data_IF_234553847071
#
_entry.id   IF_234553847071
#
_cell.length_a   1.000
_cell.length_b   1.000
_cell.length_c   1.000
_cell.angle_alpha   90.00
_cell.angle_beta   90.00
_cell.angle_gamma   90.00
#
_symmetry.space_group_name_H-M   'P 1'
#
loop_
_entity.id
_entity.type
_entity.pdbx_description
1 polymer ?
#
# COMPACT_ATOMS: atom_id res chain seq x y z
N UNK A 1 54.81 -9.88 -28.33
CA UNK A 1 54.31 -11.00 -29.76
C UNK A 1 53.36 -9.93 -29.44
N UNK A 2 53.50 -8.96 -30.59
CA UNK A 2 51.93 -8.09 -30.69
C UNK A 2 51.14 -8.85 -32.04
N UNK A 3 50.83 -10.06 -31.98
CA UNK A 3 49.77 -10.62 -32.87
C UNK A 3 48.59 -9.80 -33.18
N UNK A 4 48.70 -9.22 -34.75
CA UNK A 4 47.72 -8.64 -35.26
C UNK A 4 46.23 -9.36 -35.52
N UNK A 5 45.21 -8.77 -34.32
CA UNK A 5 43.95 -9.66 -34.03
C UNK A 5 43.14 -9.18 -35.36
N UNK A 6 43.38 -8.42 -36.08
CA UNK A 6 42.70 -7.97 -37.68
C UNK A 6 41.91 -8.76 -38.00
N UNK A 7 42.13 -9.70 -38.25
CA UNK A 7 41.55 -11.18 -39.00
C UNK A 7 40.71 -11.57 -38.06
N UNK A 8 40.49 -11.49 -36.63
CA UNK A 8 39.24 -12.00 -35.95
C UNK A 8 38.23 -11.65 -36.06
N UNK A 9 38.21 -9.72 -36.19
CA UNK A 9 36.66 -9.07 -37.17
C UNK A 9 36.05 -9.11 -35.77
N UNK A 10 36.74 -8.61 -34.45
CA UNK A 10 35.99 -8.82 -33.40
C UNK A 10 35.90 -6.88 -33.14
N UNK A 11 34.86 -6.40 -32.84
CA UNK A 11 34.55 -5.54 -32.38
C UNK A 11 35.07 -5.15 -30.77
N UNK A 12 36.06 -4.52 -30.03
CA UNK A 12 36.46 -4.28 -29.22
C UNK A 12 35.62 -3.05 -28.61
N UNK A 13 34.59 -2.73 -28.74
CA UNK A 13 33.84 -1.88 -28.24
C UNK A 13 33.01 -1.98 -27.15
N UNK A 14 33.50 -1.47 -25.36
CA UNK A 14 32.71 -2.05 -24.72
C UNK A 14 31.02 -2.28 -24.55
N UNK A 15 31.07 -3.53 -24.42
CA UNK A 15 29.56 -3.33 -23.74
C UNK A 15 29.04 -3.02 -22.59
N UNK A 16 28.03 -1.81 -23.04
CA UNK A 16 27.93 -1.35 -21.61
C UNK A 16 26.19 -2.12 -20.53
N UNK A 17 26.86 -2.92 -19.60
CA UNK A 17 26.15 -4.10 -19.18
C UNK A 17 25.50 -3.67 -17.89
N UNK A 18 26.28 -2.74 -17.39
CA UNK A 18 25.85 -2.17 -15.97
C UNK A 18 24.25 -1.72 -15.97
N UNK A 19 23.87 -0.08 -17.80
CA UNK A 19 22.49 0.13 -17.28
C UNK A 19 21.50 -1.28 -17.32
N UNK A 20 21.74 -2.06 -18.45
CA UNK A 20 20.40 -3.20 -18.12
C UNK A 20 20.75 -3.54 -16.79
N UNK A 21 21.63 -4.31 -15.89
CA UNK A 21 21.21 -4.11 -14.91
C UNK A 21 20.62 -3.70 -13.98
N UNK A 22 20.41 -2.40 -14.27
CA UNK A 22 19.92 -1.33 -13.33
C UNK A 22 18.56 -1.19 -13.68
N UNK A 23 18.42 -1.50 -14.87
CA UNK A 23 16.64 -1.49 -15.50
C UNK A 23 16.13 -2.45 -15.05
N UNK A 24 16.86 -3.81 -14.63
CA UNK A 24 15.84 -5.23 -14.27
C UNK A 24 15.72 -4.86 -13.14
N UNK A 25 16.57 -4.25 -11.99
CA UNK A 25 16.34 -4.04 -10.31
C UNK A 25 15.29 -2.88 -10.49
N UNK A 26 15.50 -1.77 -11.11
CA UNK A 26 14.47 -0.58 -11.04
C UNK A 26 12.89 -1.08 -11.39
N UNK A 27 12.89 -1.60 -12.58
CA UNK A 27 11.96 -2.72 -13.21
C UNK A 27 11.12 -3.44 -12.30
N UNK A 28 12.23 -4.30 -11.44
CA UNK A 28 11.37 -5.31 -10.22
C UNK A 28 10.84 -4.39 -9.17
N UNK A 29 11.42 -3.81 -8.77
CA UNK A 29 11.27 -2.99 -7.49
C UNK A 29 10.13 -1.86 -7.81
N UNK A 30 9.77 -1.42 -9.16
CA UNK A 30 8.72 -0.55 -9.21
C UNK A 30 7.35 -1.06 -9.29
N UNK A 31 7.33 -2.47 -9.44
CA UNK A 31 6.03 -2.79 -9.97
C UNK A 31 5.32 -2.59 -8.26
N UNK A 32 4.00 -2.21 -9.14
CA UNK A 32 2.91 -1.71 -8.21
C UNK A 32 2.83 -3.13 -7.05
N UNK A 33 2.92 -3.44 -6.09
CA UNK A 33 2.92 -4.67 -5.23
C UNK A 33 2.62 -4.54 -3.67
N UNK A 34 1.76 -3.18 -3.54
CA UNK A 34 1.04 -2.54 -2.22
C UNK A 34 0.06 -2.42 -2.15
N UNK A 35 -0.76 -2.08 -1.36
CA UNK A 35 -2.70 -2.09 -1.03
C UNK A 35 -2.05 -0.71 -0.33
N UNK A 36 -3.26 0.13 -0.43
CA UNK A 36 -3.02 1.68 0.67
C UNK A 36 -4.22 0.74 1.72
N UNK A 37 -3.78 0.79 2.62
CA UNK A 37 -5.43 0.74 3.95
C UNK A 37 -5.10 2.22 5.18
N UNK A 38 -6.38 2.11 4.75
CA UNK A 38 -6.09 3.36 6.31
C UNK A 38 -7.12 3.12 7.35
N UNK A 39 -7.15 3.48 8.59
CA UNK A 39 -7.51 2.79 9.75
C UNK A 39 -7.69 4.26 10.21
N UNK A 40 -8.77 4.30 11.27
CA UNK A 40 -9.49 5.49 12.10
C UNK A 40 -8.88 5.09 13.45
N UNK A 41 -8.39 6.43 14.23
CA UNK A 41 -7.30 5.84 15.26
C UNK A 41 -7.82 7.13 16.00
N UNK A 42 -8.71 7.55 15.87
CA UNK A 42 -10.03 8.68 16.82
C UNK A 42 -10.39 8.18 17.39
N UNK A 43 -10.89 8.22 18.65
CA UNK A 43 -11.62 7.85 19.96
C UNK A 43 -12.95 7.76 19.13
N UNK A 44 -13.44 8.10 18.38
CA UNK A 44 -15.08 7.53 17.93
C UNK A 44 -15.04 6.88 16.88
N UNK A 45 -13.77 6.82 16.05
CA UNK A 45 -13.62 5.06 15.43
C UNK A 45 -13.39 4.28 15.84
N UNK A 46 -12.42 4.48 16.80
CA UNK A 46 -12.37 3.18 18.02
C UNK A 46 -13.49 2.90 18.46
N UNK A 47 -14.42 3.30 19.15
CA UNK A 47 -15.33 3.10 19.98
C UNK A 47 -16.39 2.27 18.67
N UNK A 48 -16.83 2.95 17.51
CA UNK A 48 -17.69 2.17 16.60
C UNK A 48 -16.91 1.18 15.80
N UNK A 49 -16.09 0.80 16.21
CA UNK A 49 -15.45 -0.61 15.47
C UNK A 49 -15.86 -1.66 17.08
N UNK A 50 -15.46 -1.62 18.16
CA UNK A 50 -15.59 -1.74 19.34
C UNK A 50 -17.03 -2.07 19.14
N UNK A 51 -18.19 -1.41 18.88
CA UNK A 51 -19.87 -1.24 18.78
C UNK A 51 -19.89 -2.39 18.07
N UNK A 52 -19.65 -2.03 16.63
CA UNK A 52 -19.67 -3.30 15.71
C UNK A 52 -18.99 -4.71 16.08
N UNK A 53 -17.92 -4.65 17.01
CA UNK A 53 -17.24 -6.16 17.16
C UNK A 53 -18.03 -6.87 17.91
N UNK A 54 -18.93 -5.86 19.17
CA UNK A 54 -19.63 -6.41 20.12
C UNK A 54 -20.76 -7.14 19.62
N UNK A 55 -21.28 -6.27 18.82
CA UNK A 55 -22.57 -6.39 18.15
C UNK A 55 -22.82 -8.06 17.36
N UNK A 56 -21.35 -8.07 16.73
CA UNK A 56 -21.25 -9.51 15.79
C UNK A 56 -20.39 -10.72 16.56
N UNK A 57 -20.11 -10.49 18.02
CA UNK A 57 -19.85 -11.19 19.16
C UNK A 57 -21.58 -11.71 19.77
N UNK A 58 -22.26 -10.89 19.91
CA UNK A 58 -23.56 -11.03 20.61
C UNK A 58 -24.32 -12.32 19.47
N UNK A 59 -24.45 -11.69 18.45
CA UNK A 59 -25.06 -12.64 17.18
C UNK A 59 -24.34 -13.93 17.05
N UNK A 60 -23.14 -14.22 17.22
CA UNK A 60 -22.18 -15.43 17.32
C UNK A 60 -22.77 -16.11 18.64
N UNK A 61 -22.84 -15.43 20.03
CA UNK A 61 -23.49 -15.87 21.29
C UNK A 61 -24.92 -16.33 20.63
N UNK A 62 -25.50 -15.73 20.39
CA UNK A 62 -27.03 -15.75 20.29
C UNK A 62 -27.52 -16.94 19.11
N UNK A 63 -26.62 -17.36 18.19
CA UNK A 63 -26.60 -17.70 17.02
C UNK A 63 -27.92 -18.76 16.65
N UNK A 64 -27.83 -20.19 18.09
CA UNK A 64 -28.86 -20.87 18.07
C UNK A 64 -29.82 -20.00 18.36
N UNK A 65 -30.07 -19.37 18.93
CA UNK A 65 -31.55 -18.77 19.71
C UNK A 65 -32.46 -17.88 18.55
N UNK A 66 -31.15 -17.16 17.72
CA UNK A 66 -31.68 -16.73 16.46
C UNK A 66 -31.96 -17.45 15.57
N UNK A 67 -31.98 -18.15 15.02
CA UNK A 67 -32.17 -19.65 14.17
C UNK A 67 -33.47 -20.50 14.65
N UNK A 68 -33.99 -20.41 16.13
CA UNK A 68 -35.19 -21.06 16.45
C UNK A 68 -36.07 -20.36 16.42
N UNK A 69 -35.69 -18.97 16.67
CA UNK A 69 -36.78 -17.92 16.36
C UNK A 69 -37.55 -17.73 14.87
N UNK A 70 -35.87 -17.76 13.88
CA UNK A 70 -36.61 -17.55 12.32
C UNK A 70 -37.43 -18.56 12.17
N UNK A 71 -36.94 -19.80 12.39
CA UNK A 71 -37.72 -20.82 12.07
C UNK A 71 -39.09 -20.90 12.73
N UNK A 72 -39.53 -20.51 14.03
CA UNK A 72 -40.94 -20.90 14.49
C UNK A 72 -41.30 -19.49 14.35
N UNK A 73 -41.28 -18.64 14.56
CA UNK A 73 -41.92 -17.48 14.48
C UNK A 73 -41.84 -16.12 13.53
N UNK A 74 -40.61 -16.69 12.18
CA UNK A 74 -40.54 -15.99 10.78
C UNK A 74 -39.97 -14.74 11.28
N UNK A 75 -38.79 -14.10 12.44
CA UNK A 75 -38.81 -13.17 12.90
C UNK A 75 -37.10 -12.69 13.09
N UNK A 76 -36.70 -12.48 12.85
CA UNK A 76 -34.87 -12.03 12.54
C UNK A 76 -34.32 -11.18 13.59
N UNK A 77 -33.83 -11.68 14.27
CA UNK A 77 -33.35 -10.93 15.44
C UNK A 77 -31.77 -10.60 15.43
N UNK A 78 -30.99 -11.06 14.34
CA UNK A 78 -30.23 -10.68 13.90
C UNK A 78 -29.70 -8.95 13.78
N UNK A 79 -28.84 -8.44 14.01
CA UNK A 79 -28.35 -7.23 14.23
C UNK A 79 -27.33 -7.19 12.83
N UNK A 80 -26.32 -8.12 12.49
CA UNK A 80 -26.16 -8.55 10.79
C UNK A 80 -26.20 -9.28 10.24
N UNK A 81 -25.80 -9.10 9.31
CA UNK A 81 -26.26 -10.46 7.67
C UNK A 81 -25.96 -11.41 8.64
N UNK A 82 -26.39 -12.94 9.09
CA UNK A 82 -26.35 -14.65 9.02
C UNK A 82 -25.19 -14.59 7.86
N UNK A 83 -25.08 -14.81 6.76
CA UNK A 83 -24.36 -14.96 5.91
C UNK A 83 -22.60 -14.26 6.00
N UNK A 84 -22.70 -12.95 6.41
CA UNK A 84 -21.52 -12.09 6.96
C UNK A 84 -21.10 -13.06 8.50
N UNK A 85 -21.24 -14.01 8.98
CA UNK A 85 -21.18 -14.06 10.99
C UNK A 85 -20.16 -14.85 10.39
N UNK A 86 -18.93 -14.45 11.23
CA UNK A 86 -17.61 -15.47 11.39
C UNK A 86 -18.19 -16.61 12.79
N UNK A 87 -17.67 -18.06 12.28
CA UNK A 87 -18.10 -19.31 13.14
C UNK A 87 -17.13 -19.10 14.21
N UNK A 88 -15.96 -18.50 14.53
CA UNK A 88 -14.84 -18.59 15.34
C UNK A 88 -14.53 -17.30 15.98
N UNK A 89 -14.07 -17.48 17.06
CA UNK A 89 -12.87 -16.20 17.37
C UNK A 89 -11.82 -15.42 16.65
N UNK A 90 -11.32 -16.71 16.09
CA UNK A 90 -10.37 -16.65 14.96
C UNK A 90 -10.66 -15.56 13.85
N UNK A 91 -11.64 -16.35 13.04
CA UNK A 91 -12.68 -15.65 11.80
C UNK A 91 -13.10 -14.41 12.08
N UNK A 92 -13.32 -14.01 13.28
CA UNK A 92 -14.34 -12.90 14.12
C UNK A 92 -12.77 -11.74 13.52
N UNK A 93 -11.26 -11.80 14.69
CA UNK A 93 -10.23 -10.77 14.00
C UNK A 93 -9.85 -11.48 12.91
N UNK A 94 -9.98 -12.11 11.95
CA UNK A 94 -9.93 -12.07 10.76
C UNK A 94 -10.62 -10.72 9.85
N UNK A 95 -12.50 -11.05 9.70
CA UNK A 95 -12.99 -9.92 9.76
C UNK A 95 -12.65 -8.93 10.10
N UNK A 96 -12.79 -8.44 11.10
CA UNK A 96 -12.25 -7.15 11.64
C UNK A 96 -10.80 -6.94 11.29
N UNK A 97 -10.22 -7.51 10.52
CA UNK A 97 -9.14 -7.08 9.85
C UNK A 97 -8.91 -6.82 8.40
N UNK A 98 -9.76 -7.78 8.00
CA UNK A 98 -9.94 -7.64 5.83
C UNK A 98 -11.15 -6.99 5.56
N UNK A 99 -12.43 -7.02 6.62
CA UNK A 99 -13.58 -7.20 6.19
C UNK A 99 -13.94 -5.99 6.35
N UNK A 100 -14.02 -5.16 8.13
CA UNK A 100 -14.66 -4.44 8.88
C UNK A 100 -14.04 -3.31 8.20
N UNK A 101 -14.78 -2.26 7.69
CA UNK A 101 -14.24 -0.95 7.26
C UNK A 101 -15.08 0.37 7.99
N UNK A 102 -14.48 1.35 7.89
CA UNK A 102 -15.40 2.78 7.83
C UNK A 102 -15.72 3.33 6.84
N UNK A 103 -17.08 4.18 6.78
CA UNK A 103 -16.87 4.86 5.44
C UNK A 103 -15.62 6.02 5.15
N UNK A 104 -15.32 6.04 6.90
CA UNK A 104 -14.07 7.72 6.49
C UNK A 104 -12.91 6.44 6.78
N UNK A 105 -12.44 5.34 6.38
CA UNK A 105 -11.68 4.44 6.13
C UNK A 105 -11.53 4.50 4.37
N UNK A 106 -12.78 4.03 4.27
CA UNK A 106 -12.52 3.62 2.47
C UNK A 106 -12.47 5.35 1.79
N UNK A 107 -12.66 6.18 2.27
CA UNK A 107 -12.93 7.56 1.80
C UNK A 107 -11.21 7.65 1.82
N UNK A 108 -10.66 8.05 2.62
CA UNK A 108 -9.56 8.41 2.78
C UNK A 108 -8.72 7.23 2.08
N UNK A 109 -8.92 5.75 1.88
CA UNK A 109 -8.35 5.31 1.00
C UNK A 109 -8.34 5.56 -0.31
N UNK A 110 -9.63 6.21 -1.13
CA UNK A 110 -9.47 6.03 -2.29
C UNK A 110 -9.02 7.60 -2.59
N UNK A 111 -8.92 8.67 -1.62
CA UNK A 111 -8.60 9.87 -1.52
C UNK A 111 -6.69 9.97 -1.77
N UNK A 112 -5.99 8.60 -0.95
CA UNK A 112 -4.91 8.81 -1.06
C UNK A 112 -4.53 7.68 -2.42
N UNK A 113 -5.21 6.80 -3.35
CA UNK A 113 -5.04 6.31 -3.95
C UNK A 113 -5.13 7.22 -5.57
N UNK A 114 -6.70 8.24 -5.12
CA UNK A 114 -6.15 9.47 -6.29
C UNK A 114 -5.55 10.14 -6.28
N UNK A 115 -4.82 10.64 -5.21
CA UNK A 115 -3.49 11.62 -4.87
C UNK A 115 -2.60 10.63 -5.63
N UNK A 116 -2.02 9.36 -5.56
CA UNK A 116 -1.13 9.06 -6.11
C UNK A 116 -0.95 8.85 -7.07
N UNK A 117 -2.22 8.54 -8.38
CA UNK A 117 -2.73 8.56 -8.98
C UNK A 117 -2.02 9.94 -9.83
N UNK A 118 -2.90 11.24 -9.08
CA UNK A 118 -3.01 12.15 -9.93
C UNK A 118 -1.35 12.86 -9.61
N UNK A 119 -0.83 12.36 -8.73
CA UNK A 119 0.44 12.97 -9.25
C UNK A 119 1.60 12.15 -9.65
N UNK A 120 1.05 11.15 -10.13
CA UNK A 120 1.99 10.00 -11.76
C UNK A 120 2.76 9.70 -10.32
N UNK A 121 2.25 9.06 -9.39
CA UNK A 121 3.43 8.88 -7.95
C UNK A 121 4.34 7.07 -8.40
N UNK A 122 3.71 6.41 -9.49
CA UNK A 122 4.80 5.32 -10.08
C UNK A 122 6.09 5.91 -10.92
N UNK A 123 5.75 7.28 -11.53
CA UNK A 123 6.57 7.56 -12.01
C UNK A 123 8.19 8.48 -11.31
N UNK A 124 7.24 8.86 -10.53
CA UNK A 124 7.87 9.50 -9.34
C UNK A 124 8.83 8.39 -8.75
N UNK A 125 8.27 7.11 -8.00
CA UNK A 125 8.80 6.37 -7.42
C UNK A 125 9.85 5.80 -8.42
N UNK A 126 9.63 5.52 -9.44
CA UNK A 126 10.56 4.62 -10.71
C UNK A 126 12.44 5.29 -10.52
N UNK A 127 11.68 7.14 -10.90
CA UNK A 127 12.83 8.22 -10.72
C UNK A 127 13.75 7.93 -9.50
N UNK A 128 12.91 7.93 -8.78
CA UNK A 128 13.81 7.60 -7.00
C UNK A 128 14.28 6.50 -7.10
N UNK A 129 13.47 5.56 -7.38
CA UNK A 129 14.63 3.85 -7.22
C UNK A 129 15.72 4.00 -8.35
N UNK A 130 15.74 4.58 -9.59
CA UNK A 130 16.50 4.50 -10.32
C UNK A 130 18.38 5.43 -9.82
N UNK A 131 17.81 6.47 -9.06
CA UNK A 131 18.77 7.65 -8.88
C UNK A 131 19.38 6.27 -7.28
N UNK A 132 17.96 5.73 -6.60
CA UNK A 132 18.71 5.07 -5.31
C UNK A 132 19.65 3.41 -5.44
N UNK A 133 19.39 2.88 -6.86
CA UNK A 133 20.08 2.06 -7.65
C UNK A 133 21.50 2.52 -8.16
N UNK A 134 21.49 3.89 -8.42
CA UNK A 134 22.53 4.59 -9.27
C UNK A 134 23.44 4.85 -8.52
N UNK A 135 23.22 5.90 -7.82
CA UNK A 135 24.19 7.01 -6.94
C UNK A 135 23.48 6.66 -4.90
N UNK A 136 22.62 5.60 -4.80
CA UNK A 136 22.21 5.46 -3.21
C UNK A 136 21.89 6.72 -2.37
N UNK A 137 20.87 7.67 -3.16
CA UNK A 137 20.55 8.25 -3.01
C UNK A 137 18.96 8.70 -3.36
N UNK A 138 17.77 8.91 -3.06
CA UNK A 138 16.72 8.84 -3.49
C UNK A 138 15.66 9.88 -2.84
N UNK A 139 15.47 10.79 -3.26
CA UNK A 139 14.12 11.74 -2.30
C UNK A 139 13.24 12.32 -3.43
N UNK A 140 11.75 12.39 -2.62
CA UNK A 140 10.65 12.62 -2.85
C UNK A 140 10.34 13.72 -1.80
N UNK A 141 9.88 14.74 -2.27
CA UNK A 141 9.11 16.04 -1.40
C UNK A 141 7.07 15.80 -1.88
N UNK A 142 6.95 15.87 -0.76
CA UNK A 142 5.55 16.26 -0.27
C UNK A 142 4.91 17.58 -0.53
N UNK A 143 3.88 18.22 -1.52
CA UNK A 143 3.51 19.88 -1.13
C UNK A 143 2.23 19.80 -1.29
N UNK A 144 1.80 20.73 -0.74
CA UNK A 144 -0.05 20.94 -0.77
C UNK A 144 0.12 22.82 -1.22
N UNK A 145 -0.82 22.58 -2.26
CA UNK A 145 -1.56 23.74 -2.43
C UNK A 145 -2.88 23.63 -2.81
N UNK A 146 -3.29 25.22 -2.36
CA UNK A 146 -4.76 25.16 -2.13
C UNK A 146 -5.50 24.79 -3.56
N UNK A 147 -4.73 25.35 -4.76
CA UNK A 147 -5.23 25.16 -6.10
C UNK A 147 -5.66 23.30 -6.89
N UNK A 148 -4.37 22.65 -6.48
CA UNK A 148 -3.57 21.75 -6.84
C UNK A 148 -4.02 20.70 -6.21
N UNK A 149 -4.21 20.69 -4.49
CA UNK A 149 -4.50 19.62 -3.52
C UNK A 149 -2.96 19.20 -3.58
N UNK A 150 -2.92 18.13 -2.71
CA UNK A 150 -1.72 17.62 -2.46
C UNK A 150 -0.94 16.79 -3.59
N UNK A 151 0.54 17.21 -3.49
CA UNK A 151 1.27 16.47 -4.54
C UNK A 151 3.03 15.81 -4.00
N UNK A 152 3.26 14.68 -4.72
CA UNK A 152 4.26 14.23 -4.71
C UNK A 152 5.28 14.05 -5.66
N UNK A 153 6.13 15.17 -5.63
CA UNK A 153 7.50 15.38 -6.49
C UNK A 153 8.27 14.43 -6.35
N UNK A 154 8.91 14.27 -7.46
CA UNK A 154 10.48 13.78 -7.16
C UNK A 154 10.98 14.99 -7.04
N UNK A 155 12.35 14.97 -6.49
CA UNK A 155 13.43 15.51 -6.12
C UNK A 155 14.71 14.93 -6.68
N UNK A 156 15.30 16.07 -7.56
CA UNK A 156 17.05 15.89 -7.95
C UNK A 156 17.65 15.48 -7.10
N UNK A 157 18.40 14.24 -6.94
CA UNK A 157 19.55 14.28 -5.68
C UNK A 157 20.80 15.36 -5.85
N UNK A 158 20.76 15.99 -7.29
CA UNK A 158 21.56 17.16 -7.19
C UNK A 158 21.77 18.06 -6.39
N UNK A 159 19.59 18.77 -6.26
CA UNK A 159 19.45 20.01 -5.56
C UNK A 159 18.90 19.45 -4.07
N UNK A 160 19.62 18.52 -3.72
CA UNK A 160 19.59 17.87 -2.19
C UNK A 160 20.55 18.22 -1.20
N UNK A 161 20.33 18.74 -0.19
CA UNK A 161 20.83 19.38 0.73
C UNK A 161 20.86 18.75 1.96
N UNK A 162 21.54 18.39 2.69
CA UNK A 162 21.47 17.07 3.82
C UNK A 162 22.55 17.27 5.34
N UNK A 163 22.47 17.75 6.26
CA UNK A 163 23.11 18.00 7.37
C UNK A 163 23.91 16.66 7.21
N UNK A 164 25.21 16.76 7.93
CA UNK A 164 26.29 15.38 8.21
C UNK A 164 25.51 15.19 9.26
N UNK A 165 24.94 13.87 9.43
CA UNK A 165 24.47 13.01 10.81
C UNK A 165 25.81 11.98 11.18
N UNK A 166 26.55 11.93 12.05
CA UNK A 166 27.20 11.14 12.74
C UNK A 166 26.83 10.14 12.61
N UNK A 167 26.86 8.73 12.17
CA UNK A 167 26.53 7.39 12.07
C UNK A 167 26.18 7.05 13.93
N UNK A 168 25.02 6.59 13.95
CA UNK A 168 24.10 6.16 15.36
C UNK A 168 24.98 5.04 15.84
#
# INVERSE_FOLDING_TARGET
>A
INGDLSYLNLDWKPVPIVPKFVDIVVNGMSQRAYEVKAYSQDSYGIEKRTEYMDSVLKDMQSREFNDVAIQNFKVDLYENKKEDLPDTEEELALHMQLDYKQAVELAEEQALNTLMDGSKFDLTKRRCLYDLTTIGIGAVKTTFDWSDGAKVEYVDPANLVYSYTESP
#
